data_IF_714585467310
#
_entry.id   IF_714585467310
#
_cell.length_a   1.000
_cell.length_b   1.000
_cell.length_c   1.000
_cell.angle_alpha   90.00
_cell.angle_beta   90.00
_cell.angle_gamma   90.00
#
_symmetry.space_group_name_H-M   'P 1'
#
loop_
_entity.id
_entity.type
_entity.pdbx_description
1 polymer ?
#
# COMPACT_ATOMS: atom_id res chain seq x y z
N UNK A 1 -1.34 -9.09 -9.94
CA UNK A 1 0.13 -9.06 -8.73
C UNK A 1 1.20 -9.36 -9.29
N UNK A 2 1.54 -10.38 -10.11
CA UNK A 2 2.78 -10.91 -10.60
C UNK A 2 3.23 -10.60 -12.24
N UNK A 3 2.13 -10.28 -13.00
CA UNK A 3 2.44 -9.95 -14.05
C UNK A 3 2.74 -8.61 -14.16
N UNK A 4 3.11 -7.91 -15.13
CA UNK A 4 3.64 -6.48 -15.25
C UNK A 4 3.46 -6.30 -16.85
N UNK A 5 2.67 -4.71 -16.95
CA UNK A 5 2.71 -3.86 -18.43
C UNK A 5 3.56 -3.67 -19.07
N UNK A 6 4.93 -3.54 -18.52
CA UNK A 6 6.53 -3.15 -19.03
C UNK A 6 7.41 -2.95 -18.30
N UNK A 7 8.51 -3.08 -18.54
CA UNK A 7 10.13 -2.41 -18.18
C UNK A 7 9.81 -2.05 -16.66
N UNK A 8 9.37 -0.40 -17.66
CA UNK A 8 8.98 1.01 -16.57
C UNK A 8 8.00 0.33 -15.23
N UNK A 9 6.88 -0.21 -15.60
CA UNK A 9 6.12 -0.28 -14.92
C UNK A 9 6.29 -1.33 -13.76
N UNK A 10 7.10 -2.38 -14.11
CA UNK A 10 7.45 -3.17 -13.02
C UNK A 10 8.97 -2.44 -12.24
N UNK A 11 9.32 -1.64 -12.99
CA UNK A 11 10.65 -0.78 -12.13
C UNK A 11 10.57 0.22 -11.14
N UNK A 12 9.05 0.75 -11.71
CA UNK A 12 8.62 1.39 -10.34
C UNK A 12 7.84 0.47 -9.46
N UNK A 13 7.16 0.03 -9.67
CA UNK A 13 6.41 -1.16 -8.55
C UNK A 13 7.46 -1.44 -8.12
N UNK A 14 8.74 -1.84 -8.33
CA UNK A 14 9.88 -2.30 -7.12
C UNK A 14 10.59 -1.47 -6.73
N UNK A 15 10.56 -0.02 -6.86
CA UNK A 15 10.61 1.42 -5.91
C UNK A 15 9.85 1.88 -5.03
N UNK A 16 8.49 1.16 -5.62
CA UNK A 16 7.53 1.48 -4.42
C UNK A 16 6.85 0.56 -3.17
N UNK A 17 7.46 -1.15 -3.93
CA UNK A 17 7.34 -2.01 -2.66
C UNK A 17 8.50 -1.67 -1.98
N UNK A 18 9.75 -1.43 -2.45
CA UNK A 18 10.94 -1.40 -1.54
C UNK A 18 10.57 -0.19 -0.47
N UNK A 19 10.04 0.75 -1.05
CA UNK A 19 10.09 1.70 0.25
C UNK A 19 9.13 1.74 0.80
N UNK A 20 8.08 1.39 0.37
CA UNK A 20 7.34 0.63 1.54
C UNK A 20 6.81 0.02 2.78
N UNK A 21 7.90 -1.06 1.91
CA UNK A 21 8.03 -2.62 2.63
C UNK A 21 9.44 -2.38 4.06
N UNK A 22 10.35 -1.33 3.52
CA UNK A 22 11.51 -1.34 4.22
C UNK A 22 11.16 -0.62 5.52
N UNK A 23 9.50 0.28 5.44
CA UNK A 23 9.03 1.32 6.15
C UNK A 23 8.49 0.41 7.21
N UNK A 24 7.59 -0.79 6.71
CA UNK A 24 6.82 -1.25 7.17
C UNK A 24 7.40 -2.92 8.10
N UNK A 25 8.19 -3.25 7.54
CA UNK A 25 9.31 -4.26 8.10
C UNK A 25 10.06 -4.13 9.56
N UNK A 26 10.23 -3.43 10.24
CA UNK A 26 10.46 -2.66 11.22
C UNK A 26 9.35 -2.97 11.90
N UNK A 27 8.28 -2.22 11.78
CA UNK A 27 7.13 -2.60 12.64
C UNK A 27 6.06 -3.89 12.30
N UNK A 28 6.21 -4.36 11.47
CA UNK A 28 5.62 -5.88 11.74
C UNK A 28 6.69 -7.37 11.18
N UNK A 29 7.70 -7.31 11.22
CA UNK A 29 8.32 -7.88 10.75
C UNK A 29 8.39 -8.46 9.21
N UNK A 30 8.84 -9.37 8.43
CA UNK A 30 8.80 -9.98 7.43
C UNK A 30 7.63 -11.04 7.16
N UNK A 31 7.41 -11.74 8.22
CA UNK A 31 5.99 -12.54 7.43
C UNK A 31 4.84 -11.92 7.44
N UNK A 32 4.18 -11.02 8.49
CA UNK A 32 2.83 -10.32 8.69
C UNK A 32 3.15 -9.42 7.19
N UNK A 33 4.35 -8.81 6.90
CA UNK A 33 4.23 -7.97 6.23
C UNK A 33 3.82 -8.53 4.80
N UNK A 34 4.45 -9.89 3.99
CA UNK A 34 4.20 -11.08 3.24
C UNK A 34 2.90 -11.25 2.95
N UNK A 35 2.06 -11.38 4.28
CA UNK A 35 0.53 -11.97 4.55
C UNK A 35 0.13 -10.38 4.12
N UNK A 36 0.05 -9.36 4.56
CA UNK A 36 -0.64 -8.28 4.37
C UNK A 36 -0.68 -7.85 3.02
N UNK A 37 0.83 -7.95 2.19
CA UNK A 37 0.62 -7.85 0.84
C UNK A 37 0.14 -8.75 -0.49
N UNK A 38 0.40 -10.07 0.34
CA UNK A 38 -0.89 -10.59 -0.63
C UNK A 38 -2.31 -10.36 -0.69
N UNK A 39 -2.96 -10.37 1.04
CA UNK A 39 -4.33 -10.19 1.39
C UNK A 39 -4.60 -8.40 0.67
N UNK A 40 -3.93 -7.88 0.69
CA UNK A 40 -4.19 -6.86 0.11
C UNK A 40 -4.59 -6.67 -1.71
N UNK A 41 -3.28 -7.11 -2.06
CA UNK A 41 -3.41 -7.63 -3.28
C UNK A 41 -4.35 -8.63 -3.72
N UNK A 42 -5.11 -9.12 -3.15
CA UNK A 42 -6.35 -10.12 -3.51
C UNK A 42 -7.23 -9.16 -3.75
N UNK A 43 -7.02 -8.50 -2.53
CA UNK A 43 -8.78 -7.43 -2.44
C UNK A 43 -8.92 -5.70 -3.39
N UNK A 44 -7.19 -5.83 -3.82
CA UNK A 44 -7.25 -4.78 -4.94
C UNK A 44 -7.98 -5.32 -6.07
N UNK A 45 -7.66 -6.66 -6.34
CA UNK A 45 -8.05 -7.21 -7.58
C UNK A 45 -9.16 -7.51 -7.60
N UNK A 46 -9.82 -7.95 -6.61
CA UNK A 46 -11.34 -8.00 -6.34
C UNK A 46 -11.98 -7.10 -6.76
N UNK A 47 -11.07 -5.92 -6.74
CA UNK A 47 -12.06 -4.42 -6.37
C UNK A 47 -11.92 -3.72 -8.04
N UNK A 48 -11.20 -4.14 -8.80
CA UNK A 48 -10.71 -3.75 -9.99
C UNK A 48 -11.54 -4.69 -10.76
N UNK A 49 -11.85 -5.82 -10.65
CA UNK A 49 -12.74 -7.01 -11.27
C UNK A 49 -14.20 -6.56 -10.73
N UNK A 50 -14.28 -6.16 -10.08
CA UNK A 50 -15.92 -5.39 -9.62
C UNK A 50 -16.15 -4.19 -10.51
N UNK A 51 -15.64 -3.13 -10.33
CA UNK A 51 -15.32 -2.41 -11.65
C UNK A 51 -15.26 -2.47 -12.80
N UNK A 52 -14.91 -2.98 -13.47
CA UNK A 52 -13.89 -3.36 -14.42
C UNK A 52 -14.80 -4.47 -15.48
N UNK A 53 -15.24 -4.61 -16.18
CA UNK A 53 -15.71 -5.54 -16.71
C UNK A 53 -14.97 -6.03 -18.33
N UNK A 54 -14.16 -5.40 -19.03
CA UNK A 54 -13.77 -5.70 -20.07
C UNK A 54 -11.77 -5.25 -19.81
N UNK A 55 -11.87 -4.75 -18.57
CA UNK A 55 -10.11 -4.40 -18.51
C UNK A 55 -9.42 -5.14 -17.97
N UNK A 56 -8.33 -5.93 -18.49
CA UNK A 56 -7.27 -6.94 -18.09
C UNK A 56 -6.17 -5.65 -17.15
N UNK A 57 -6.57 -6.09 -15.67
CA UNK A 57 -5.77 -5.20 -14.87
C UNK A 57 -3.94 -6.10 -14.74
N UNK A 58 -3.07 -5.62 -14.28
CA UNK A 58 -1.61 -6.23 -14.41
C UNK A 58 -1.17 -5.38 -13.59
N UNK A 59 -0.24 -5.93 -12.79
CA UNK A 59 0.75 -5.09 -11.58
C UNK A 59 0.60 -5.47 -10.29
N UNK A 60 1.78 -4.91 -9.46
CA UNK A 60 1.73 -5.09 -8.09
C UNK A 60 1.18 -3.75 -7.67
N UNK A 61 1.18 -3.18 -8.03
CA UNK A 61 0.26 -1.36 -7.85
C UNK A 61 -0.91 -1.52 -6.76
N UNK A 62 -1.24 -2.16 -6.96
CA UNK A 62 -2.55 -2.91 -6.02
C UNK A 62 -2.60 -3.23 -4.40
N UNK A 63 -1.29 -4.23 -4.37
CA UNK A 63 -1.17 -4.63 -3.59
C UNK A 63 -0.10 -3.69 -2.17
N UNK A 64 0.62 -3.26 -3.88
CA UNK A 64 1.59 -1.63 -2.83
C UNK A 64 0.60 -0.73 -2.41
N UNK A 65 -0.12 -0.26 -3.07
CA UNK A 65 -1.39 0.68 -2.40
C UNK A 65 -1.93 0.19 -1.24
N UNK A 66 -2.44 -0.94 -0.71
CA UNK A 66 -2.47 -2.20 0.11
C UNK A 66 -0.94 -1.41 1.08
N UNK A 67 0.10 -1.57 1.29
CA UNK A 67 1.23 -0.69 1.65
C UNK A 67 1.16 0.59 2.39
N UNK A 68 0.62 1.30 1.42
CA UNK A 68 0.63 2.90 1.73
C UNK A 68 -0.68 3.28 2.33
N UNK A 69 -1.92 2.05 2.18
CA UNK A 69 -2.97 2.54 3.09
C UNK A 69 -2.55 2.01 4.51
N UNK A 70 -1.88 1.13 4.86
CA UNK A 70 -1.42 0.34 6.07
C UNK A 70 -0.38 1.34 6.88
N UNK A 71 0.28 2.20 5.81
CA UNK A 71 1.02 3.17 6.23
C UNK A 71 0.66 4.76 6.59
N UNK A 72 -0.85 4.80 5.84
CA UNK A 72 -1.79 5.81 6.03
C UNK A 72 -2.47 5.73 7.43
N UNK A 73 -3.17 4.29 8.14
CA UNK A 73 -3.57 4.05 9.03
C UNK A 73 -2.12 4.54 10.58
N UNK A 74 -1.12 4.02 10.14
CA UNK A 74 -0.28 4.26 10.83
C UNK A 74 0.34 5.45 11.42
N UNK A 75 0.21 6.17 9.99
CA UNK A 75 0.47 7.64 10.22
C UNK A 75 -0.99 8.38 10.81
N UNK A 76 -1.79 8.09 10.83
CA UNK A 76 -3.37 8.69 11.04
C UNK A 76 -3.22 8.80 12.53
N UNK A 77 -2.62 7.28 12.88
CA UNK A 77 -3.51 6.71 14.75
C UNK A 77 -1.96 6.72 14.97
N UNK A 78 -1.14 7.67 14.68
CA UNK A 78 0.34 8.15 14.96
C UNK A 78 1.04 6.73 15.85
N UNK A 79 1.14 5.95 15.19
CA UNK A 79 2.16 4.80 15.47
C UNK A 79 3.58 5.16 15.36
N UNK A 80 3.97 5.78 13.92
CA UNK A 80 5.26 6.20 14.04
C UNK A 80 5.28 7.36 14.85
N UNK A 81 6.97 7.53 15.09
CA UNK A 81 7.31 8.55 16.42
C UNK A 81 7.07 9.78 15.41
N UNK A 82 7.02 11.44 16.18
CA UNK A 82 6.46 12.59 15.90
C UNK A 82 7.79 13.13 14.77
N UNK A 83 8.92 12.74 15.02
CA UNK A 83 9.96 12.94 14.10
C UNK A 83 9.74 12.36 12.30
N UNK A 84 9.56 11.35 11.91
CA UNK A 84 9.03 10.79 11.23
C UNK A 84 7.41 10.73 10.54
N UNK A 85 6.54 11.61 10.82
CA UNK A 85 5.62 11.80 10.42
C UNK A 85 5.33 12.53 9.21
N UNK A 86 6.67 13.64 9.02
CA UNK A 86 6.76 14.47 8.06
C UNK A 86 6.87 13.74 6.76
N UNK A 87 8.12 12.34 7.05
CA UNK A 87 8.52 11.59 6.07
C UNK A 87 7.23 10.76 5.34
N UNK A 88 6.43 10.07 6.48
CA UNK A 88 5.53 9.23 6.16
C UNK A 88 4.15 10.23 5.31
N UNK A 89 3.68 11.31 5.59
CA UNK A 89 2.92 11.86 4.80
C UNK A 89 3.68 12.47 3.29
N UNK A 90 4.69 12.83 3.43
CA UNK A 90 5.54 12.90 2.10
C UNK A 90 5.80 11.71 0.90
N UNK A 91 5.99 10.52 1.91
CA UNK A 91 5.87 9.02 0.68
C UNK A 91 4.72 8.78 0.75
N UNK A 92 3.38 9.14 1.47
CA UNK A 92 1.90 8.91 0.97
C UNK A 92 1.32 10.07 0.27
N UNK A 93 2.11 11.32 -0.28
CA UNK A 93 2.01 12.48 -1.28
C UNK A 93 2.68 11.79 -2.27
N UNK A 94 3.66 11.50 -2.69
CA UNK A 94 4.73 11.28 -3.72
C UNK A 94 4.26 9.69 -4.04
N UNK A 95 4.09 9.09 -3.26
CA UNK A 95 3.24 7.55 -4.34
C UNK A 95 2.08 7.53 -4.56
N UNK A 96 1.06 7.62 -3.04
CA UNK A 96 -0.24 6.91 -3.27
C UNK A 96 -0.55 8.12 -3.89
N UNK A 97 -0.80 9.31 -3.61
CA UNK A 97 -1.05 10.86 -4.39
C UNK A 97 -0.97 10.82 -6.17
N UNK A 98 0.42 10.82 -6.11
CA UNK A 98 0.60 10.95 -7.53
C UNK A 98 0.58 9.82 -8.44
N UNK A 99 0.51 8.66 -7.98
CA UNK A 99 0.05 7.33 -8.61
C UNK A 99 -1.23 7.47 -9.30
N UNK A 100 -2.29 7.62 -7.95
CA UNK A 100 -3.59 8.22 -8.69
C UNK A 100 -3.90 9.02 -9.21
N UNK A 101 -3.32 10.38 -9.31
CA UNK A 101 -3.30 11.55 -10.26
C UNK A 101 -3.38 10.99 -10.87
N UNK A 102 -1.74 10.46 -11.95
CA UNK A 102 -1.68 9.87 -12.85
C UNK A 102 -2.74 8.98 -13.54
N UNK A 103 -3.21 8.18 -12.49
CA UNK A 103 -4.03 7.05 -13.32
C UNK A 103 -5.61 7.92 -14.05
N UNK A 104 -5.84 8.95 -13.61
CA UNK A 104 -7.03 9.90 -14.27
C UNK A 104 -6.59 10.10 -15.43
N UNK A 105 -5.54 10.13 -16.18
CA UNK A 105 -5.09 10.36 -17.72
C UNK A 105 -4.72 8.93 -17.92
N UNK A 106 -5.23 7.71 -17.62
CA UNK A 106 -5.10 6.35 -18.22
C UNK A 106 -4.22 6.00 -17.94
N UNK A 107 -4.05 4.39 -18.50
CA UNK A 107 -2.86 3.43 -18.52
C UNK A 107 -2.51 2.72 -16.79
N UNK A 108 -3.40 3.03 -15.84
CA UNK A 108 -2.83 2.64 -14.57
C UNK A 108 -4.98 2.39 -14.16
N UNK A 109 -4.98 1.33 -13.48
CA UNK A 109 -6.39 0.65 -12.81
C UNK A 109 -6.32 1.74 -11.64
N UNK A 110 -7.06 2.98 -11.60
CA UNK A 110 -7.56 3.34 -9.92
C UNK A 110 -8.10 2.75 -9.16
N UNK A 111 -9.11 1.24 -9.71
CA UNK A 111 -10.31 1.00 -8.91
C UNK A 111 -9.13 -0.10 -7.85
N UNK A 112 -8.13 -0.58 -8.46
CA UNK A 112 -7.42 -1.37 -7.61
C UNK A 112 -6.39 -1.15 -6.97
N UNK A 113 -6.52 0.39 -6.91
CA UNK A 113 -5.31 1.43 -5.74
C UNK A 113 -6.19 1.88 -4.76
N UNK A 114 -7.16 2.53 -4.99
CA UNK A 114 -8.23 2.54 -4.09
C UNK A 114 -9.00 1.02 -3.51
N UNK A 115 -9.09 0.04 -3.97
CA UNK A 115 -9.23 -1.09 -3.10
C UNK A 115 -7.94 -1.35 -2.34
N UNK A 116 -7.18 -1.61 -3.30
CA UNK A 116 -5.69 -1.52 -2.38
C UNK A 116 -5.56 -0.45 -1.03
N UNK A 117 -5.22 0.57 -1.14
CA UNK A 117 -5.53 1.94 -0.19
C UNK A 117 -6.43 1.09 0.76
N UNK A 118 -7.60 1.29 0.93
CA UNK A 118 -8.59 0.83 1.97
C UNK A 118 -8.52 -0.32 2.74
N UNK A 119 -8.33 -0.95 2.19
CA UNK A 119 -7.88 -2.78 2.50
C UNK A 119 -7.10 -2.40 3.45
N UNK A 120 -5.40 -2.24 3.09
CA UNK A 120 -4.32 -1.52 3.78
C UNK A 120 -4.78 -0.99 5.02
N UNK A 121 -5.73 0.12 4.78
CA UNK A 121 -6.22 0.75 5.95
C UNK A 121 -6.78 0.36 6.90
N UNK A 122 -7.69 -0.75 6.64
CA UNK A 122 -8.81 -1.28 7.26
C UNK A 122 -8.03 -2.35 8.35
N UNK A 123 -6.93 -2.72 7.69
CA UNK A 123 -5.97 -4.19 8.39
C UNK A 123 -4.92 -3.54 8.99
N UNK A 124 -4.41 -2.19 8.68
CA UNK A 124 -3.97 -1.36 9.58
C UNK A 124 -4.18 -0.98 10.95
N UNK A 125 -5.57 -0.49 10.80
CA UNK A 125 -6.39 -0.14 11.51
C UNK A 125 -6.85 -1.15 12.63
N UNK A 126 -7.37 -2.55 12.26
CA UNK A 126 -7.30 -3.82 13.29
C UNK A 126 -6.07 -4.27 13.50
N UNK A 127 -5.00 -3.96 12.97
CA UNK A 127 -3.88 -4.21 13.68
C UNK A 127 -3.37 -3.84 15.38
N UNK A 128 -3.90 -1.65 14.76
CA UNK A 128 -3.70 -1.22 16.13
C UNK A 128 -4.62 -1.68 17.39
N UNK A 129 -5.60 -2.14 16.80
CA UNK A 129 -6.98 -2.19 18.11
C UNK A 129 -6.20 -3.23 18.99
N UNK A 130 -5.36 -4.17 17.83
CA UNK A 130 -4.84 -5.94 18.36
C UNK A 130 -3.77 -5.57 19.41
N UNK A 131 -2.89 -4.86 19.04
CA UNK A 131 -1.26 -3.98 19.88
C UNK A 131 -0.87 -2.72 19.29
N UNK A 132 -1.61 -1.94 20.20
CA UNK A 132 -0.63 -0.79 19.46
C UNK A 132 0.61 -0.53 19.92
N UNK A 133 0.90 -0.65 21.68
CA UNK A 133 2.21 -0.53 22.07
C UNK A 133 3.59 -1.27 21.08
N UNK A 134 3.15 -2.54 20.99
CA UNK A 134 3.89 -3.54 20.35
C UNK A 134 4.14 -2.78 18.72
N UNK A 135 3.04 -2.16 18.39
CA UNK A 135 3.56 -1.45 16.58
C UNK A 135 4.26 -0.22 17.17
N UNK A 136 3.95 0.40 18.39
CA UNK A 136 5.31 1.66 18.14
C UNK A 136 6.53 0.93 18.63
N UNK A 137 6.60 0.44 18.91
CA UNK A 137 7.31 -0.07 19.50
C UNK A 137 8.57 -0.97 18.41
N UNK A 138 8.00 -1.11 17.91
CA UNK A 138 8.61 -1.50 15.82
C UNK A 138 9.14 -0.38 14.88
N UNK A 139 7.96 0.92 15.67
CA UNK A 139 8.63 1.71 14.92
C UNK A 139 9.34 2.97 15.38
N UNK A 140 10.21 2.58 16.13
CA UNK A 140 11.23 3.87 17.21
C UNK A 140 12.38 3.15 16.91
#
# INVERSE_FOLDING_TARGET
>A
MFIHGGILHLFMNLIGLGIGSSLLEKVLGPVKLIAVYIICGILANLTSIYWHHNTVSVGASGAIFGLYGLILAFTVFKIYPNYMRGFTWMLLGLYAGVSLLVGFFGGIDNAAHFGGLISGFAIGSLLILIDKEKLKNGAN
#
